data_IF_386371256487
#
_entry.id   IF_386371256487
#
_cell.length_a   1.000
_cell.length_b   1.000
_cell.length_c   1.000
_cell.angle_alpha   90.00
_cell.angle_beta   90.00
_cell.angle_gamma   90.00
#
_symmetry.space_group_name_H-M   'P 1'
#
loop_
_entity.id
_entity.type
_entity.pdbx_description
1 polymer ?
#
# COMPACT_ATOMS: atom_id res chain seq x y z
N UNK A 1 -9.73 -1.06 -13.99
CA UNK A 1 -10.40 0.22 -14.13
C UNK A 1 -11.57 -0.22 -14.08
N UNK A 2 -12.28 0.26 -13.30
CA UNK A 2 -13.81 0.12 -13.12
C UNK A 2 -14.13 1.67 -13.16
N UNK A 3 -14.94 1.98 -14.36
CA UNK A 3 -15.45 3.07 -14.66
C UNK A 3 -15.32 3.74 -15.83
N UNK A 4 -13.83 3.27 -16.62
CA UNK A 4 -13.34 3.81 -17.61
C UNK A 4 -13.94 3.31 -18.57
N UNK A 5 -15.02 3.11 -19.29
CA UNK A 5 -15.19 2.30 -20.37
C UNK A 5 -15.75 3.26 -21.25
N UNK A 6 -15.24 3.05 -22.79
CA UNK A 6 -15.28 4.03 -24.27
C UNK A 6 -16.89 4.88 -24.43
N UNK A 7 -17.74 4.21 -23.95
CA UNK A 7 -19.04 4.82 -23.39
C UNK A 7 -19.30 5.74 -22.79
N UNK A 8 -18.59 5.98 -21.57
CA UNK A 8 -18.76 6.96 -20.49
C UNK A 8 -17.42 7.95 -21.03
N UNK A 9 -16.53 7.66 -21.66
CA UNK A 9 -15.72 8.82 -21.99
C UNK A 9 -16.70 9.84 -22.97
N UNK A 10 -17.21 8.45 -24.05
CA UNK A 10 -18.08 9.70 -25.29
C UNK A 10 -19.31 10.26 -24.29
N UNK A 11 -19.83 9.92 -23.21
CA UNK A 11 -21.00 10.51 -23.15
C UNK A 11 -20.29 11.79 -22.00
N UNK A 12 -18.87 11.78 -21.40
CA UNK A 12 -18.12 13.11 -20.88
C UNK A 12 -17.87 13.81 -22.08
N UNK A 13 -17.52 13.54 -22.83
CA UNK A 13 -16.81 14.45 -24.36
C UNK A 13 -17.97 14.87 -24.88
N UNK A 14 -19.33 14.88 -25.37
CA UNK A 14 -20.29 15.11 -25.83
C UNK A 14 -21.30 15.76 -24.36
N UNK A 15 -21.53 15.86 -22.95
CA UNK A 15 -22.61 16.03 -22.28
C UNK A 15 -21.66 17.26 -21.46
N UNK A 16 -20.63 17.02 -21.48
CA UNK A 16 -19.55 17.74 -20.59
C UNK A 16 -20.10 17.38 -18.60
N UNK A 17 -20.01 18.46 -18.24
CA UNK A 17 -20.00 18.37 -16.55
C UNK A 17 -21.42 17.74 -16.00
N UNK A 18 -22.07 17.41 -16.76
CA UNK A 18 -23.89 16.44 -16.78
C UNK A 18 -23.68 15.26 -16.41
N UNK A 19 -22.29 14.59 -16.96
CA UNK A 19 -22.27 12.81 -16.35
C UNK A 19 -21.33 12.77 -15.75
N UNK A 20 -21.33 13.35 -13.93
CA UNK A 20 -20.80 12.59 -13.07
C UNK A 20 -20.16 11.52 -12.83
N UNK A 21 -19.03 11.41 -13.53
CA UNK A 21 -18.41 9.92 -13.09
C UNK A 21 -18.03 10.13 -11.53
N UNK A 22 -18.26 8.94 -10.81
CA UNK A 22 -17.81 8.62 -9.60
C UNK A 22 -16.25 9.12 -9.11
N UNK A 23 -15.65 8.80 -10.10
CA UNK A 23 -14.05 9.11 -9.47
C UNK A 23 -13.07 10.40 -10.62
N UNK A 24 -13.98 10.86 -11.36
CA UNK A 24 -13.37 12.05 -11.76
C UNK A 24 -13.56 13.51 -11.73
N UNK A 25 -14.38 13.60 -11.24
CA UNK A 25 -14.84 14.77 -11.03
C UNK A 25 -15.12 15.53 -10.01
N UNK A 26 -14.73 16.37 -8.73
CA UNK A 26 -15.00 16.40 -7.51
C UNK A 26 -14.18 17.02 -6.63
N UNK A 27 -14.82 17.61 -5.59
CA UNK A 27 -14.08 17.66 -4.36
C UNK A 27 -13.65 17.14 -3.06
N UNK A 28 -12.78 16.95 -3.27
CA UNK A 28 -12.55 15.90 -1.54
C UNK A 28 -11.80 16.10 -0.75
N UNK A 29 -12.00 15.30 0.30
CA UNK A 29 -11.10 16.26 1.73
C UNK A 29 -10.29 15.37 1.81
N UNK A 30 -8.90 16.42 2.14
CA UNK A 30 -7.68 15.71 2.65
C UNK A 30 -7.16 16.61 3.73
N UNK A 31 -6.48 15.89 4.27
CA UNK A 31 -5.73 15.81 5.74
C UNK A 31 -4.60 17.22 5.74
N UNK A 32 -4.47 18.05 6.09
CA UNK A 32 -4.17 19.34 6.30
C UNK A 32 -2.75 18.91 6.26
N UNK A 33 -2.02 18.18 6.99
CA UNK A 33 -0.42 17.60 7.12
C UNK A 33 -0.08 16.33 6.65
N UNK A 34 -1.23 15.94 5.41
CA UNK A 34 -1.07 14.82 5.06
C UNK A 34 -1.55 13.68 4.74
N UNK A 35 -2.00 12.64 4.18
CA UNK A 35 -2.69 11.43 4.24
C UNK A 35 -2.47 10.60 5.61
N UNK A 36 -1.10 10.15 5.81
CA UNK A 36 -0.16 9.82 7.13
C UNK A 36 -1.04 10.00 8.12
N UNK A 37 -1.78 11.54 8.27
CA UNK A 37 -2.46 11.69 9.50
C UNK A 37 -3.68 10.83 10.07
N UNK A 38 -4.64 10.00 9.06
CA UNK A 38 -5.26 9.11 9.20
C UNK A 38 -4.76 8.24 9.93
N UNK A 39 -3.40 7.44 9.71
CA UNK A 39 -3.17 6.17 10.29
C UNK A 39 -2.84 6.64 12.02
N UNK A 40 -2.05 8.28 12.15
CA UNK A 40 -1.81 8.30 13.14
C UNK A 40 -3.18 8.62 14.26
N UNK A 41 -3.83 9.26 13.74
CA UNK A 41 -5.12 9.37 14.33
C UNK A 41 -6.03 7.90 15.19
N UNK A 42 -5.80 6.51 14.06
CA UNK A 42 -5.89 5.57 14.38
C UNK A 42 -5.20 4.62 15.31
N UNK A 43 -3.81 4.98 15.26
CA UNK A 43 -2.76 4.88 16.42
C UNK A 43 -3.65 5.44 17.61
N UNK A 44 -3.33 6.45 17.81
CA UNK A 44 -4.06 7.44 19.19
C UNK A 44 -4.91 7.00 19.19
N UNK A 45 -6.21 6.36 18.49
CA UNK A 45 -7.33 5.80 19.07
C UNK A 45 -6.96 4.46 19.99
N UNK A 46 -6.38 3.56 19.33
CA UNK A 46 -5.61 2.14 19.39
C UNK A 46 -5.21 1.99 20.63
N UNK A 47 -4.28 3.77 20.86
CA UNK A 47 -3.26 3.12 22.23
C UNK A 47 -1.95 2.38 21.48
N UNK A 48 -0.82 3.29 21.58
CA UNK A 48 0.19 3.07 21.78
C UNK A 48 1.06 1.66 21.91
N UNK A 49 0.43 1.39 23.12
CA UNK A 49 1.00 0.39 24.17
C UNK A 49 0.31 -0.94 23.37
N UNK A 50 -0.59 -1.04 22.63
CA UNK A 50 -1.50 -1.78 22.19
C UNK A 50 -0.78 -2.17 20.59
N UNK A 51 0.24 -1.34 20.52
CA UNK A 51 1.23 -1.43 18.61
C UNK A 51 2.51 -1.56 19.01
N UNK A 52 2.44 -2.76 18.72
CA UNK A 52 4.42 -3.12 18.29
C UNK A 52 5.33 -2.77 17.31
N UNK A 53 5.48 -2.12 16.61
CA UNK A 53 6.63 -1.90 15.91
C UNK A 53 7.83 -2.68 15.84
N UNK A 54 8.50 -2.74 14.92
CA UNK A 54 9.47 -3.79 14.64
C UNK A 54 9.58 -5.11 15.30
N UNK A 55 8.39 -5.31 15.26
CA UNK A 55 8.49 -7.04 15.27
C UNK A 55 7.46 -7.70 14.16
N UNK A 56 8.60 -8.24 13.47
CA UNK A 56 8.86 -9.18 12.42
C UNK A 56 8.05 -10.83 12.42
N UNK A 57 6.89 -10.76 12.24
CA UNK A 57 6.22 -12.48 12.69
C UNK A 57 7.01 -12.85 11.07
N UNK A 58 7.47 -14.05 11.88
CA UNK A 58 8.46 -15.00 10.86
C UNK A 58 8.02 -16.61 11.22
N UNK A 59 7.21 -16.70 12.09
CA UNK A 59 6.37 -17.96 11.93
C UNK A 59 4.76 -17.86 12.64
N UNK A 60 4.12 -18.70 12.34
CA UNK A 60 2.18 -18.48 12.44
C UNK A 60 2.36 -20.55 12.66
N UNK A 61 2.45 -20.68 14.17
CA UNK A 61 2.27 -22.24 14.49
C UNK A 61 0.86 -22.44 14.66
N UNK A 62 0.44 -24.00 13.92
CA UNK A 62 -1.21 -24.26 13.90
C UNK A 62 -1.23 -25.59 14.25
N UNK A 63 -2.57 -26.08 14.67
CA UNK A 63 -3.18 -27.21 14.82
C UNK A 63 -4.02 -28.33 13.75
N UNK A 64 -3.67 -27.44 12.83
CA UNK A 64 -4.17 -27.62 11.45
C UNK A 64 -5.94 -27.39 11.10
N UNK A 65 -6.68 -26.48 12.10
CA UNK A 65 -7.66 -26.20 12.61
C UNK A 65 -7.85 -24.52 13.70
N UNK A 66 -6.67 -24.63 14.18
CA UNK A 66 -6.39 -23.38 14.68
C UNK A 66 -5.15 -22.62 14.66
N UNK A 67 -4.72 -21.19 14.47
CA UNK A 67 -3.54 -21.25 14.94
C UNK A 67 -3.14 -20.74 16.24
N UNK A 68 -2.50 -21.23 16.87
CA UNK A 68 -1.82 -21.38 18.36
C UNK A 68 -1.36 -20.42 18.89
N UNK A 69 0.18 -20.00 17.98
CA UNK A 69 1.06 -18.93 18.28
C UNK A 69 1.48 -18.49 17.15
N UNK A 70 2.54 -17.26 17.75
CA UNK A 70 3.20 -16.65 16.77
C UNK A 70 4.45 -16.30 17.06
N UNK A 71 5.79 -16.28 16.31
CA UNK A 71 6.86 -16.12 16.56
C UNK A 71 7.44 -15.12 16.25
N UNK A 72 7.88 -13.98 16.72
CA UNK A 72 8.63 -13.05 16.04
C UNK A 72 9.93 -12.81 15.98
N UNK A 73 10.77 -12.43 14.77
CA UNK A 73 12.20 -12.41 14.60
C UNK A 73 13.05 -12.06 15.33
N UNK A 74 13.93 -12.89 15.77
CA UNK A 74 15.18 -12.59 16.96
C UNK A 74 14.42 -12.73 18.48
N UNK A 75 13.39 -13.02 18.70
CA UNK A 75 12.69 -13.98 20.06
C UNK A 75 12.57 -15.25 19.85
N UNK A 76 13.32 -15.81 21.10
CA UNK A 76 12.92 -17.63 21.20
C UNK A 76 11.23 -17.81 21.63
N UNK A 77 10.51 -16.57 22.35
CA UNK A 77 9.37 -16.34 22.70
C UNK A 77 8.41 -16.87 21.69
N UNK A 78 7.53 -17.79 21.80
CA UNK A 78 6.27 -17.79 21.33
C UNK A 78 5.15 -16.97 22.08
N UNK A 79 4.06 -16.71 21.09
CA UNK A 79 2.54 -15.53 21.85
C UNK A 79 2.22 -16.41 21.32
N UNK A 80 1.10 -17.17 22.54
CA UNK A 80 0.12 -17.56 22.02
C UNK A 80 -1.07 -16.39 21.88
N UNK A 81 -2.05 -17.10 20.81
CA UNK A 81 -3.03 -16.13 20.18
C UNK A 81 -4.30 -16.83 20.39
N UNK A 82 -5.38 -16.25 20.48
CA UNK A 82 -7.00 -16.28 20.56
C UNK A 82 -7.53 -16.33 19.35
N UNK A 83 -7.13 -14.80 18.36
CA UNK A 83 -7.78 -14.62 17.35
C UNK A 83 -6.62 -14.07 16.32
N UNK A 84 -6.19 -14.03 15.45
CA UNK A 84 -5.64 -13.71 13.84
C UNK A 84 -6.54 -13.01 13.11
N UNK A 85 -5.71 -12.06 12.70
CA UNK A 85 -6.25 -10.86 11.42
C UNK A 85 -4.93 -10.60 11.00
N UNK A 86 -4.37 -11.21 9.69
CA UNK A 86 -3.50 -11.27 8.81
C UNK A 86 -4.05 -10.17 7.67
N UNK A 87 -3.13 -9.15 7.78
CA UNK A 87 -2.39 -8.35 6.33
C UNK A 87 -1.18 -8.49 5.88
N UNK A 88 -0.75 -9.66 6.40
CA UNK A 88 0.50 -10.02 5.22
C UNK A 88 0.28 -10.15 3.98
N UNK A 89 1.01 -10.05 3.13
CA UNK A 89 0.97 -10.60 1.65
C UNK A 89 0.71 -12.59 1.65
N UNK A 90 -0.11 -12.70 1.13
CA UNK A 90 -0.36 -13.65 1.23
C UNK A 90 0.69 -14.88 0.75
N UNK A 91 0.98 -14.74 0.10
CA UNK A 91 2.69 -15.21 -0.36
C UNK A 91 3.48 -15.32 0.69
N UNK A 92 3.67 -13.88 1.98
CA UNK A 92 4.47 -14.32 2.78
C UNK A 92 3.63 -15.01 4.47
N UNK A 93 2.36 -14.87 4.35
CA UNK A 93 1.99 -15.88 5.40
C UNK A 93 1.77 -17.48 5.30
N UNK A 94 1.49 -17.92 4.22
CA UNK A 94 1.50 -18.93 3.70
C UNK A 94 2.70 -19.87 3.81
N UNK A 95 3.66 -18.57 3.57
CA UNK A 95 5.92 -19.65 3.92
C UNK A 95 6.03 -19.57 5.12
N UNK A 96 5.43 -18.81 6.12
CA UNK A 96 5.79 -18.83 7.57
C UNK A 96 4.71 -19.73 8.47
N UNK A 97 3.73 -20.04 8.01
CA UNK A 97 3.24 -21.48 8.10
C UNK A 97 4.13 -22.41 8.82
N UNK A 98 3.40 -23.36 10.49
CA UNK A 98 4.09 -24.21 11.22
C UNK A 98 2.84 -24.77 11.59
N UNK A 99 2.64 -26.40 11.22
CA UNK A 99 3.67 -27.11 10.24
C UNK A 99 3.52 -26.18 8.60
N UNK A 100 4.45 -26.76 7.66
CA UNK A 100 3.68 -26.48 6.06
C UNK A 100 2.91 -27.03 5.71
N UNK A 101 2.21 -26.13 4.60
CA UNK A 101 1.09 -26.05 4.02
C UNK A 101 1.14 -27.29 3.21
N UNK A 102 0.39 -28.13 2.54
CA UNK A 102 0.37 -28.63 0.91
C UNK A 102 1.24 -27.96 0.56
N UNK A 103 2.41 -28.45 -0.38
CA UNK A 103 3.08 -28.27 -1.46
C UNK A 103 2.44 -27.56 -2.88
N UNK A 104 1.30 -28.27 -2.76
CA UNK A 104 0.64 -27.63 -3.81
C UNK A 104 0.28 -26.05 -3.20
N UNK A 105 -0.29 -25.57 -2.34
CA UNK A 105 -0.33 -24.41 -1.95
C UNK A 105 0.37 -23.63 -1.65
N UNK A 106 1.10 -24.05 -1.23
CA UNK A 106 3.01 -23.41 -1.12
C UNK A 106 3.29 -23.16 -3.10
N UNK A 107 3.58 -23.76 -3.73
CA UNK A 107 3.76 -23.20 -5.07
C UNK A 107 2.92 -22.58 -5.56
N UNK A 108 1.41 -22.48 -5.20
CA UNK A 108 0.54 -21.25 -5.79
C UNK A 108 0.86 -20.26 -5.00
N UNK A 109 1.29 -20.19 -4.03
CA UNK A 109 1.10 -19.09 -2.89
C UNK A 109 2.73 -18.22 -3.61
N UNK A 110 3.84 -19.14 -3.74
CA UNK A 110 4.87 -18.58 -4.19
C UNK A 110 4.97 -18.04 -5.79
N UNK A 111 4.16 -18.55 -6.30
CA UNK A 111 3.80 -17.87 -7.99
C UNK A 111 2.69 -16.65 -7.68
N UNK A 112 2.25 -15.92 -6.94
CA UNK A 112 1.36 -15.15 -6.62
C UNK A 112 3.15 -14.11 -6.66
N UNK A 113 2.59 -12.85 -7.63
CA UNK A 113 3.83 -11.84 -8.17
C UNK A 113 3.09 -10.58 -7.55
N UNK A 114 3.90 -9.38 -7.03
CA UNK A 114 3.77 -8.47 -6.14
C UNK A 114 4.75 -7.55 -6.55
N UNK A 115 4.54 -6.23 -7.33
CA UNK A 115 5.11 -4.68 -7.57
C UNK A 115 5.69 -4.07 -6.32
N UNK A 116 7.08 -3.90 -6.55
CA UNK A 116 7.21 -3.13 -5.37
C UNK A 116 7.39 -1.87 -5.77
N UNK A 117 8.10 -0.60 -4.99
CA UNK A 117 8.14 0.77 -5.23
C UNK A 117 9.67 1.03 -4.39
N UNK A 118 10.39 1.65 -5.08
CA UNK A 118 11.27 2.28 -4.53
C UNK A 118 10.49 4.19 -5.08
N UNK A 119 10.86 4.66 -3.88
CA UNK A 119 10.06 6.44 -3.52
C UNK A 119 11.81 6.78 -3.77
N UNK A 120 11.59 8.35 -4.18
CA UNK A 120 12.16 9.06 -4.33
C UNK A 120 11.82 10.59 -3.83
N UNK A 121 11.91 11.59 -2.74
CA UNK A 121 11.48 12.49 -2.17
C UNK A 121 12.50 13.54 -2.69
N UNK A 122 12.13 14.15 -3.61
CA UNK A 122 13.48 15.71 -3.69
C UNK A 122 12.88 17.05 -2.84
N UNK A 123 13.50 17.35 -2.29
CA UNK A 123 13.26 18.56 -1.24
C UNK A 123 13.82 20.10 -2.07
N UNK A 124 12.77 20.77 -2.22
CA UNK A 124 12.79 21.93 -3.41
C UNK A 124 12.66 23.20 -2.75
N UNK A 125 13.83 24.28 -3.37
CA UNK A 125 13.91 25.64 -2.89
C UNK A 125 13.37 26.51 -4.06
N UNK A 126 12.07 26.24 -3.88
CA UNK A 126 11.10 26.93 -4.87
C UNK A 126 9.87 26.78 -4.37
N UNK A 127 8.81 27.69 -4.50
CA UNK A 127 7.23 27.90 -4.55
C UNK A 127 6.24 26.74 -4.64
N UNK A 128 6.49 25.67 -6.17
CA UNK A 128 6.13 24.96 -6.79
C UNK A 128 6.53 24.50 -8.38
N UNK A 129 6.45 23.19 -8.78
CA UNK A 129 6.80 22.64 -9.84
C UNK A 129 6.22 22.95 -10.78
N UNK A 130 4.89 22.61 -10.67
CA UNK A 130 3.29 23.01 -11.39
C UNK A 130 1.99 22.80 -10.63
N UNK A 131 1.19 23.39 -11.15
CA UNK A 131 -0.12 23.32 -10.70
C UNK A 131 -0.99 21.69 -10.35
N UNK A 132 -0.52 20.80 -10.80
CA UNK A 132 -1.11 19.55 -10.45
C UNK A 132 -0.66 18.87 -9.74
N UNK A 133 -1.48 17.89 -9.12
CA UNK A 133 -1.81 17.36 -7.72
C UNK A 133 -0.79 15.90 -8.17
N UNK A 134 -0.93 15.54 -8.97
CA UNK A 134 -0.19 14.10 -9.90
C UNK A 134 -0.08 13.99 -11.21
N UNK A 135 1.17 13.99 -11.56
CA UNK A 135 1.62 13.61 -12.97
C UNK A 135 1.93 12.24 -13.30
N UNK A 136 1.17 12.10 -14.53
CA UNK A 136 1.72 9.99 -15.19
C UNK A 136 2.32 10.20 -16.13
N UNK A 137 3.63 9.38 -16.18
CA UNK A 137 4.50 9.61 -16.87
C UNK A 137 4.52 8.30 -17.91
N UNK A 138 3.63 7.36 -18.73
CA UNK A 138 3.27 6.25 -19.47
C UNK A 138 4.62 5.86 -20.21
N UNK A 139 5.42 6.47 -20.57
CA UNK A 139 6.81 6.52 -21.54
C UNK A 139 7.55 5.89 -20.81
N UNK A 140 8.22 4.58 -21.72
CA UNK A 140 9.12 4.09 -20.93
C UNK A 140 10.51 4.13 -20.97
N UNK A 141 10.53 5.47 -21.45
CA UNK A 141 12.12 6.32 -21.49
C UNK A 141 12.07 7.38 -19.87
N UNK A 142 11.24 7.13 -19.11
CA UNK A 142 11.31 7.82 -17.94
C UNK A 142 10.90 6.34 -16.82
N UNK A 143 12.50 6.22 -15.88
CA UNK A 143 12.42 5.10 -14.91
C UNK A 143 11.34 5.19 -13.86
N UNK A 144 10.55 6.19 -14.02
CA UNK A 144 9.27 6.20 -12.86
C UNK A 144 7.58 6.70 -13.58
N UNK A 145 6.51 6.21 -13.16
CA UNK A 145 5.40 6.57 -13.65
C UNK A 145 4.63 7.36 -13.07
N UNK A 146 5.24 7.74 -11.91
CA UNK A 146 4.07 8.99 -11.32
C UNK A 146 5.02 9.63 -10.27
N UNK A 147 4.57 11.02 -10.50
CA UNK A 147 5.11 12.10 -9.50
C UNK A 147 3.97 12.65 -8.84
N UNK A 148 4.26 13.15 -7.69
CA UNK A 148 3.15 13.93 -7.22
C UNK A 148 3.46 14.83 -5.92
N UNK A 149 3.24 16.25 -6.55
CA UNK A 149 4.06 17.30 -5.42
C UNK A 149 2.83 17.46 -4.13
N UNK A 150 2.99 17.41 -3.10
CA UNK A 150 2.46 17.17 -1.93
C UNK A 150 1.86 18.69 -1.29
N UNK A 151 2.19 19.53 -1.54
CA UNK A 151 1.47 21.04 -1.32
C UNK A 151 0.24 21.26 -2.40
N UNK A 152 0.23 20.65 -3.34
CA UNK A 152 -0.82 20.94 -4.28
C UNK A 152 -1.96 20.24 -3.74
N UNK A 153 -1.97 19.79 -2.94
CA UNK A 153 -2.95 18.84 -2.34
C UNK A 153 -3.33 19.76 -0.92
N UNK A 154 -2.49 20.31 -0.19
CA UNK A 154 -2.15 20.87 1.01
C UNK A 154 -1.40 21.86 1.05
N UNK A 155 -1.61 23.39 1.26
CA UNK A 155 -0.16 23.95 1.32
C UNK A 155 0.75 23.87 2.67
N UNK A 156 -0.11 23.20 3.80
CA UNK A 156 0.62 22.82 5.16
C UNK A 156 1.56 22.19 4.60
N UNK A 157 1.77 20.94 3.50
CA UNK A 157 2.79 19.66 3.50
C UNK A 157 4.29 20.45 2.95
N UNK A 158 4.24 21.67 2.63
CA UNK A 158 5.68 22.70 2.61
C UNK A 158 5.61 23.82 3.62
N UNK A 159 7.23 24.13 3.68
CA UNK A 159 7.29 25.56 4.25
C UNK A 159 7.23 26.66 3.38
N UNK A 160 6.71 27.64 4.01
CA UNK A 160 6.54 28.59 2.60
C UNK A 160 7.74 28.71 1.86
N UNK A 161 7.97 29.22 0.70
CA UNK A 161 8.44 29.18 -0.44
C UNK A 161 9.26 27.59 -0.97
N UNK A 162 8.97 26.84 -0.33
CA UNK A 162 9.50 25.59 -0.69
C UNK A 162 8.31 24.88 -1.09
N UNK A 163 8.63 23.47 -1.67
CA UNK A 163 8.27 22.39 -2.20
C UNK A 163 8.86 21.18 -1.84
N UNK A 164 7.95 20.12 -2.71
CA UNK A 164 8.80 18.32 -2.45
C UNK A 164 7.87 17.80 -3.53
N UNK A 165 8.71 16.97 -4.52
CA UNK A 165 8.25 16.11 -5.42
C UNK A 165 8.72 14.70 -4.73
N UNK A 166 7.51 13.86 -4.77
CA UNK A 166 7.66 12.94 -4.50
C UNK A 166 7.44 11.70 -6.12
N UNK A 167 8.68 11.39 -6.02
CA UNK A 167 8.37 10.17 -7.25
C UNK A 167 8.42 8.94 -7.04
N UNK A 168 7.51 7.95 -7.97
CA UNK A 168 7.29 6.58 -7.58
C UNK A 168 7.76 5.80 -8.94
N UNK A 169 8.62 4.72 -8.33
CA UNK A 169 9.25 3.88 -9.18
C UNK A 169 8.78 2.25 -9.13
N UNK A 170 7.73 1.93 -9.87
CA UNK A 170 7.56 0.39 -9.52
C UNK A 170 8.61 -0.16 -10.22
N UNK A 171 9.05 -1.44 -9.30
CA UNK A 171 9.82 -2.46 -9.94
C UNK A 171 9.71 -3.68 -9.28
N UNK A 172 10.77 -4.68 -9.96
CA UNK A 172 11.07 -5.78 -9.26
C UNK A 172 12.07 -5.99 -8.67
N UNK A 173 12.26 -7.02 -7.66
CA UNK A 173 13.39 -7.18 -6.79
C UNK A 173 14.57 -7.82 -7.47
N UNK A 174 14.46 -8.06 -8.69
CA UNK A 174 15.51 -8.01 -9.80
C UNK A 174 15.72 -7.20 -10.51
N UNK A 175 14.96 -6.08 -10.27
CA UNK A 175 15.78 -4.84 -11.45
C UNK A 175 16.69 -3.89 -10.42
N UNK A 176 17.78 -3.85 -11.42
CA UNK A 176 18.76 -2.52 -11.13
C UNK A 176 18.40 -1.73 -10.24
N UNK A 177 17.25 -0.94 -10.62
CA UNK A 177 17.25 0.26 -9.91
C UNK A 177 16.25 -0.24 -8.28
N UNK A 178 16.10 -1.74 -8.13
CA UNK A 178 15.77 -1.85 -6.44
C UNK A 178 16.65 -1.72 -5.94
N UNK A 179 18.04 -2.15 -6.21
CA UNK A 179 19.20 -2.55 -5.64
C UNK A 179 20.40 -1.27 -5.45
N UNK A 180 19.79 -0.61 -6.72
CA UNK A 180 20.24 1.13 -6.57
C UNK A 180 20.57 1.72 -5.25
N UNK A 181 21.96 2.16 -4.98
CA UNK A 181 22.27 3.11 -3.70
C UNK A 181 21.39 4.38 -4.12
N UNK A 182 21.21 4.79 -2.82
CA UNK A 182 20.09 6.05 -2.82
C UNK A 182 20.56 7.21 -2.84
N UNK A 183 21.91 7.59 -3.30
CA UNK A 183 22.66 8.96 -3.85
C UNK A 183 22.37 8.78 -5.30
N UNK A 184 22.66 7.27 -5.81
CA UNK A 184 22.83 6.99 -7.07
C UNK A 184 21.00 7.23 -7.77
N UNK A 185 20.46 6.87 -6.82
CA UNK A 185 18.85 6.95 -7.36
C UNK A 185 18.75 8.52 -7.37
N UNK A 186 18.67 9.01 -6.31
CA UNK A 186 17.95 10.36 -6.26
C UNK A 186 19.31 11.58 -7.49
N UNK A 187 20.22 11.40 -7.80
CA UNK A 187 21.06 11.73 -8.81
C UNK A 187 20.48 11.33 -10.31
N UNK A 188 19.83 10.45 -10.46
CA UNK A 188 19.52 9.55 -11.56
C UNK A 188 17.92 10.91 -11.71
N UNK A 189 17.40 10.52 -10.55
CA UNK A 189 15.54 11.32 -11.04
C UNK A 189 15.82 12.53 -10.87
N UNK A 190 17.08 12.97 -10.27
CA UNK A 190 17.62 14.69 -10.62
C UNK A 190 17.51 15.30 -11.89
N UNK A 191 18.91 14.69 -12.59
CA UNK A 191 18.90 14.82 -13.80
C UNK A 191 18.05 14.63 -15.16
N UNK A 192 16.74 13.74 -14.78
CA UNK A 192 15.67 13.48 -15.39
C UNK A 192 14.62 14.41 -15.27
N UNK A 193 14.15 15.25 -13.98
CA UNK A 193 13.47 16.13 -13.67
C UNK A 193 14.24 17.32 -14.56
N UNK A 194 15.66 18.04 -14.38
CA UNK A 194 15.99 18.42 -15.43
C UNK A 194 16.20 18.22 -16.73
N UNK A 195 16.52 17.56 -17.13
CA UNK A 195 16.53 17.42 -18.68
C UNK A 195 14.96 17.69 -19.14
N UNK A 196 14.02 17.72 -18.56
CA UNK A 196 12.57 17.61 -19.14
C UNK A 196 11.95 19.56 -18.51
N UNK A 197 13.02 20.25 -17.27
CA UNK A 197 13.06 21.49 -17.14
C UNK A 197 11.94 22.00 -15.94
N UNK A 198 12.03 20.56 -15.33
CA UNK A 198 10.69 21.05 -14.19
C UNK A 198 11.80 21.22 -13.01
N UNK A 199 13.19 21.34 -13.04
CA UNK A 199 13.86 21.56 -12.09
C UNK A 199 15.46 21.82 -12.22
N UNK A 200 15.87 22.96 -11.29
CA UNK A 200 17.35 23.47 -11.91
C UNK A 200 17.97 22.31 -10.64
N UNK A 201 19.32 22.09 -10.93
CA UNK A 201 20.06 21.65 -9.62
C UNK A 201 20.59 22.13 -8.81
N UNK A 202 20.43 23.65 -8.97
CA UNK A 202 20.41 24.51 -7.25
C UNK A 202 19.19 24.87 -6.89
N UNK A 203 18.17 24.39 -7.17
CA UNK A 203 17.00 24.12 -5.97
C UNK A 203 16.73 23.15 -5.96
N UNK A 204 17.32 21.92 -5.47
CA UNK A 204 17.59 20.48 -5.13
C UNK A 204 18.58 21.05 -3.64
N UNK A 205 17.81 20.80 -2.40
CA UNK A 205 17.94 20.92 -0.91
C UNK A 205 18.52 19.83 -0.06
N UNK A 206 17.81 18.68 -1.16
CA UNK A 206 18.25 17.61 -0.31
C UNK A 206 16.98 16.85 -0.36
N UNK A 207 17.17 15.04 -0.33
CA UNK A 207 16.19 14.08 -1.08
C UNK A 207 16.50 13.12 0.44
N UNK A 208 15.20 11.98 -0.17
CA UNK A 208 15.09 11.10 0.74
C UNK A 208 14.70 9.87 0.08
N UNK A 209 15.22 8.21 0.23
CA UNK A 209 14.62 7.50 -0.62
C UNK A 209 14.36 6.31 0.37
N UNK A 210 13.28 5.38 -0.32
CA UNK A 210 12.77 4.66 0.42
C UNK A 210 12.03 3.30 -0.40
N UNK A 211 12.07 1.97 0.17
CA UNK A 211 11.76 0.91 -0.41
C UNK A 211 10.24 0.57 0.04
N UNK A 212 9.05 0.52 -0.51
CA UNK A 212 8.34 -0.33 -0.24
C UNK A 212 7.96 -1.33 -0.72
N UNK A 213 8.09 -2.54 0.23
CA UNK A 213 7.74 -4.23 -0.40
C UNK A 213 6.43 -4.53 -0.80
N UNK A 214 6.26 -4.96 -1.44
CA UNK A 214 4.71 -6.10 -1.90
C UNK A 214 3.58 -4.31 -1.99
N UNK A 215 4.05 -3.19 -2.80
CA UNK A 215 3.19 -2.55 -2.75
C UNK A 215 1.79 -2.47 -3.49
N UNK A 216 2.34 -3.50 -4.49
CA UNK A 216 0.73 -3.73 -5.23
C UNK A 216 0.72 -5.28 -5.63
N UNK A 217 -0.21 -5.82 -5.46
CA UNK A 217 -0.35 -7.51 -6.04
C UNK A 217 -0.62 -7.28 -7.74
N UNK A 218 0.16 -7.95 -8.23
CA UNK A 218 0.24 -7.93 -9.85
C UNK A 218 -1.02 -9.24 -9.93
N UNK A 219 -1.97 -8.60 -10.83
CA UNK A 219 -3.46 -9.20 -11.06
C UNK A 219 -3.53 -10.12 -12.60
N UNK A 220 -2.14 -10.86 -12.37
CA UNK A 220 -2.65 -11.85 -13.90
C UNK A 220 -3.41 -12.44 -14.42
N UNK A 221 -3.64 -12.95 -15.38
CA UNK A 221 -4.98 -13.44 -15.84
C UNK A 221 -4.44 -14.58 -15.50
N UNK A 222 -6.07 -15.16 -14.41
CA UNK A 222 -5.55 -16.49 -13.85
C UNK A 222 -5.64 -16.56 -12.38
N UNK A 223 -5.20 -15.47 -12.19
CA UNK A 223 -4.87 -15.02 -10.41
C UNK A 223 -6.23 -15.59 -9.47
N UNK A 224 -7.42 -15.19 -10.18
CA UNK A 224 -8.45 -15.82 -9.31
C UNK A 224 -8.50 -17.15 -8.80
N UNK A 225 -8.34 -17.76 -9.64
CA UNK A 225 -8.06 -19.37 -9.18
C UNK A 225 -7.14 -19.51 -8.12
N UNK A 226 -6.05 -19.34 -8.57
CA UNK A 226 -4.56 -19.30 -7.53
C UNK A 226 -4.85 -18.97 -5.93
N UNK A 227 -5.17 -17.42 -6.38
CA UNK A 227 -6.20 -17.16 -5.04
C UNK A 227 -7.12 -17.67 -3.57
N UNK A 228 -8.11 -18.52 -4.82
CA UNK A 228 -9.43 -18.84 -4.40
C UNK A 228 -9.01 -20.67 -3.54
N UNK A 229 -7.96 -21.26 -4.54
CA UNK A 229 -7.50 -22.37 -3.58
C UNK A 229 -6.59 -22.27 -2.45
N UNK A 230 -6.27 -21.19 -2.46
CA UNK A 230 -4.87 -20.79 -1.17
C UNK A 230 -5.82 -20.42 0.35
N UNK A 231 -7.15 -19.06 -0.37
CA UNK A 231 -7.98 -19.01 0.68
C UNK A 231 -8.97 -20.62 1.01
N UNK A 232 -8.95 -20.85 0.14
CA UNK A 232 -9.85 -22.16 0.35
C UNK A 232 -8.77 -23.22 1.71
N UNK A 233 -8.24 -23.13 1.23
CA UNK A 233 -6.76 -23.97 2.61
C UNK A 233 -6.88 -22.70 4.01
N UNK A 234 -6.91 -21.56 3.81
CA UNK A 234 -6.52 -20.34 5.11
C UNK A 234 -7.48 -20.71 5.43
N UNK A 235 -9.06 -21.13 5.05
CA UNK A 235 -10.18 -20.76 5.50
C UNK A 235 -10.73 -21.93 6.75
N UNK A 236 -9.68 -22.60 6.74
CA UNK A 236 -9.72 -24.02 7.74
C UNK A 236 -9.59 -23.61 8.67
N UNK A 237 -8.95 -22.44 9.09
CA UNK A 237 -8.76 -22.17 9.88
C UNK A 237 -9.84 -21.32 10.89
N UNK A 238 -10.25 -21.92 12.13
CA UNK A 238 -11.39 -20.95 12.65
C UNK A 238 -11.62 -19.94 13.51
N UNK A 239 -10.23 -19.20 13.77
CA UNK A 239 -9.52 -18.34 14.16
C UNK A 239 -8.14 -17.51 13.37
N UNK A 240 -8.69 -17.25 12.26
CA UNK A 240 -7.72 -16.34 10.99
C UNK A 240 -9.03 -16.13 10.11
N UNK A 241 -8.51 -14.40 10.07
CA UNK A 241 -8.97 -14.07 8.97
C UNK A 241 -8.46 -13.18 8.37
N UNK A 242 -8.76 -12.91 7.31
CA UNK A 242 -7.34 -12.69 6.00
C UNK A 242 -8.25 -10.52 5.30
N UNK A 243 -7.46 -9.68 5.75
CA UNK A 243 -7.23 -8.39 5.65
C UNK A 243 -6.51 -7.42 4.99
N UNK A 244 -6.56 -6.21 4.49
CA UNK A 244 -6.04 -5.50 3.80
C UNK A 244 -5.84 -6.03 1.99
N UNK A 245 -5.22 -5.36 1.60
CA UNK A 245 -4.74 -5.16 0.07
C UNK A 245 -3.65 -6.40 -0.43
N UNK A 246 -2.60 -6.64 0.59
CA UNK A 246 -1.93 -8.17 0.45
C UNK A 246 -2.36 -9.21 0.95
N UNK A 247 -2.98 -9.15 2.15
CA UNK A 247 -3.79 -10.33 2.36
C UNK A 247 -4.84 -10.94 1.83
N UNK A 248 -5.69 -10.37 1.07
CA UNK A 248 -6.90 -10.43 0.10
C UNK A 248 -6.25 -10.23 -1.16
N UNK A 249 -5.07 -10.38 -1.61
CA UNK A 249 -4.21 -9.87 -2.84
C UNK A 249 -5.50 -8.89 -4.08
N UNK A 250 -5.90 -7.92 -3.43
CA UNK A 250 -6.72 -7.37 -4.02
C UNK A 250 -6.10 -5.76 -4.26
N UNK A 251 -6.67 -5.26 -5.33
CA UNK A 251 -6.23 -3.88 -5.75
C UNK A 251 -7.44 -3.24 -4.85
N UNK A 252 -7.33 -2.74 -3.58
CA UNK A 252 -8.43 -1.92 -2.98
C UNK A 252 -7.35 -0.31 -2.57
N UNK A 253 -8.84 0.07 -1.73
CA UNK A 253 -8.31 1.80 -1.04
C UNK A 253 -8.53 1.48 0.04
N UNK A 254 -8.15 2.66 0.67
CA UNK A 254 -8.20 2.76 2.22
C UNK A 254 -9.64 2.78 2.94
N UNK A 255 -10.49 3.14 2.11
CA UNK A 255 -11.91 3.04 2.72
C UNK A 255 -12.53 1.55 2.60
N UNK A 256 -11.94 0.59 1.83
CA UNK A 256 -12.43 -0.71 1.40
C UNK A 256 -11.48 -1.34 2.91
N UNK A 257 -10.09 -1.25 2.90
CA UNK A 257 -10.07 -1.64 4.16
C UNK A 257 -10.40 -1.52 5.63
N UNK A 258 -10.86 -0.33 5.64
CA UNK A 258 -11.71 0.08 6.97
C UNK A 258 -12.53 -0.60 6.97
N UNK A 259 -13.47 -0.59 5.89
CA UNK A 259 -14.58 -1.45 5.43
C UNK A 259 -14.50 -3.52 6.39
N UNK A 260 -13.28 -3.70 5.55
CA UNK A 260 -12.81 -5.36 5.78
C UNK A 260 -12.63 -5.12 7.50
N UNK A 261 -12.28 -4.31 7.77
CA UNK A 261 -11.73 -4.42 9.63
C UNK A 261 -12.77 -4.56 10.03
N UNK A 262 -14.12 -3.60 9.66
CA UNK A 262 -15.31 -3.68 10.74
C UNK A 262 -16.35 -4.50 10.48
N UNK A 263 -16.14 -5.03 9.36
CA UNK A 263 -16.83 -6.96 8.99
C UNK A 263 -16.33 -7.65 9.41
N UNK A 264 -14.77 -7.54 10.14
CA UNK A 264 -14.55 -8.68 10.62
C UNK A 264 -14.60 -8.88 12.56
N UNK A 265 -14.99 -7.86 12.26
CA UNK A 265 -15.00 -7.13 14.10
C UNK A 265 -16.53 -7.79 14.38
N UNK A 266 -17.15 -7.23 13.75
CA UNK A 266 -18.77 -7.38 13.23
C UNK A 266 -19.14 -9.20 13.53
N UNK A 267 -18.39 -9.72 12.57
CA UNK A 267 -18.37 -11.17 12.36
C UNK A 267 -17.76 -11.82 13.63
N UNK A 268 -16.88 -11.66 14.23
CA UNK A 268 -15.78 -12.69 15.20
C UNK A 268 -16.07 -11.81 16.68
N UNK A 269 -16.59 -10.65 16.97
CA UNK A 269 -17.00 -10.71 18.02
C UNK A 269 -18.50 -10.19 18.55
N UNK A 270 -18.68 -11.29 19.52
CA UNK A 270 -20.24 -11.69 19.95
C UNK A 270 -20.78 -9.54 19.96
N UNK A 271 -21.78 -9.56 19.89
CA UNK A 271 -22.46 -8.13 19.87
C UNK A 271 -22.38 -7.82 21.34
N UNK A 272 -22.26 -8.67 22.42
CA UNK A 272 -22.28 -8.18 23.70
C UNK A 272 -21.19 -8.05 25.00
N UNK A 273 -20.06 -6.95 23.82
CA UNK A 273 -19.29 -6.36 24.39
C UNK A 273 -18.88 -4.83 23.71
N UNK A 274 -19.61 -4.58 23.50
CA UNK A 274 -19.53 -3.05 22.60
C UNK A 274 -20.11 -1.95 24.17
N UNK A 275 -19.07 -1.48 24.87
CA UNK A 275 -19.52 0.10 25.71
C UNK A 275 -20.39 0.62 24.79
N UNK A 276 -22.17 1.22 24.84
CA UNK A 276 -22.73 2.18 24.09
C UNK A 276 -21.69 3.32 24.35
N UNK A 277 -21.78 4.17 24.27
CA UNK A 277 -20.44 5.04 24.38
C UNK A 277 -21.89 6.51 24.43
N UNK A 278 -21.58 6.86 25.98
CA UNK A 278 -22.68 7.50 26.76
C UNK A 278 -22.08 9.14 26.10
#
# INVERSE_FOLDING_TARGET
LKGLDLKTFLIEATLGKLAKTQHLDGSFYYPKMGYGRVAEKMEEFCGAENIRLNHRINRVVHDGRNIRSIGIEGSQQQHHVRQVVSTLPLSLLVRIMDPPPPEEIVQLANSLRYRHLRLVVLFLDKPSVNGNATVYFPEKSFPFTRIYEPRNRSHFMSPPGKTSLVVEIPCHREDKIWGMANDELAGLITNRLVDIGWIQPSEVMGNWCGRLNYAYPILELGFENKVAQIFDWLNRFDNLSLSGRNGKFAYTHLHDMMRFGKEIVEEQLPRAAVPQAS
#
